data_IF_649377688215
#
_entry.id   IF_649377688215
#
_cell.length_a   1.000
_cell.length_b   1.000
_cell.length_c   1.000
_cell.angle_alpha   90.00
_cell.angle_beta   90.00
_cell.angle_gamma   90.00
#
_symmetry.space_group_name_H-M   'P 1'
#
loop_
_entity.id
_entity.type
_entity.pdbx_description
1 polymer ?
#
# COMPACT_ATOMS: atom_id res chain seq x y z
N UNK A 1 7.68 26.13 -15.13
CA UNK A 1 8.14 26.79 -13.91
C UNK A 1 8.61 24.90 -13.02
N UNK A 2 9.44 24.26 -13.40
CA UNK A 2 10.30 23.16 -12.70
C UNK A 2 10.23 23.24 -11.56
N UNK A 3 8.99 21.88 -10.81
CA UNK A 3 9.40 21.94 -9.25
C UNK A 3 10.33 20.50 -9.81
N UNK A 4 10.83 21.23 -8.45
CA UNK A 4 11.73 19.57 -7.97
C UNK A 4 11.62 19.36 -6.57
N UNK A 5 11.01 17.85 -6.61
CA UNK A 5 10.84 16.89 -5.23
C UNK A 5 10.93 15.83 -5.57
N UNK A 6 11.22 15.17 -4.46
CA UNK A 6 11.74 13.57 -3.96
C UNK A 6 10.97 12.75 -3.99
N UNK A 7 10.09 11.49 -4.60
CA UNK A 7 9.12 10.83 -4.35
C UNK A 7 8.92 10.16 -2.65
N UNK A 8 8.14 9.68 -2.46
CA UNK A 8 8.09 9.22 -0.79
C UNK A 8 8.35 7.99 -1.16
N UNK A 9 10.02 7.50 -0.20
CA UNK A 9 10.13 5.82 0.21
C UNK A 9 10.30 5.40 0.77
N UNK A 10 8.71 4.52 1.59
CA UNK A 10 8.68 4.06 2.58
C UNK A 10 9.57 2.67 2.65
N UNK A 11 10.38 2.59 3.85
CA UNK A 11 10.83 1.52 3.72
C UNK A 11 10.19 0.30 4.89
N UNK A 12 9.76 -0.57 4.29
CA UNK A 12 9.53 -1.99 4.98
C UNK A 12 10.26 -2.64 6.23
N UNK A 13 10.23 -2.17 7.59
CA UNK A 13 11.17 -2.51 8.45
C UNK A 13 10.88 -4.18 8.50
N UNK A 14 9.66 -5.14 8.30
CA UNK A 14 9.94 -6.50 9.08
C UNK A 14 9.49 -6.98 7.66
N UNK A 15 8.69 -6.32 6.41
CA UNK A 15 8.03 -7.43 5.46
C UNK A 15 6.77 -8.53 5.78
N UNK A 16 6.47 -8.00 7.12
CA UNK A 16 5.86 -8.89 7.91
C UNK A 16 4.06 -8.44 7.64
N UNK A 17 2.94 -9.28 7.54
CA UNK A 17 2.17 -8.79 7.44
C UNK A 17 1.31 -8.93 9.23
N UNK A 18 1.66 -10.24 9.77
CA UNK A 18 1.07 -10.50 10.92
C UNK A 18 1.08 -9.74 12.09
N UNK A 19 2.53 -9.51 12.78
CA UNK A 19 2.71 -8.33 13.99
C UNK A 19 2.47 -7.50 13.61
N UNK A 20 2.16 -6.59 12.40
CA UNK A 20 2.42 -5.35 11.97
C UNK A 20 3.63 -5.23 11.53
N UNK A 21 3.76 -4.06 10.45
CA UNK A 21 5.19 -3.11 9.75
C UNK A 21 5.09 -1.71 9.73
N UNK A 22 6.37 -1.50 10.35
CA UNK A 22 6.62 0.09 10.34
C UNK A 22 6.95 0.32 9.40
N UNK A 23 6.23 1.35 8.48
CA UNK A 23 6.87 2.15 7.23
C UNK A 23 7.61 3.05 8.09
N UNK A 24 8.64 3.77 7.21
CA UNK A 24 9.71 4.91 7.36
C UNK A 24 9.72 5.76 5.99
N UNK A 25 9.38 6.38 6.10
CA UNK A 25 10.13 7.38 5.09
C UNK A 25 11.90 7.32 5.16
N UNK A 26 12.57 7.19 4.06
CA UNK A 26 14.14 7.38 4.08
C UNK A 26 14.94 8.34 4.12
N UNK A 27 14.00 9.75 4.08
CA UNK A 27 14.50 11.10 4.69
C UNK A 27 13.33 11.15 5.44
N UNK A 28 13.17 10.86 6.21
CA UNK A 28 12.75 10.92 7.69
C UNK A 28 11.08 12.10 7.39
N UNK A 29 10.56 12.31 6.36
CA UNK A 29 9.43 13.45 5.84
C UNK A 29 8.21 12.93 6.74
N UNK A 30 8.16 11.33 6.16
CA UNK A 30 6.83 11.08 6.86
C UNK A 30 7.02 9.97 7.80
N UNK A 31 6.63 9.95 9.32
CA UNK A 31 6.69 8.89 10.22
C UNK A 31 5.67 8.29 10.69
N UNK A 32 4.98 7.00 10.45
CA UNK A 32 3.77 6.49 10.63
C UNK A 32 4.13 6.23 11.98
N UNK A 33 4.12 6.92 13.49
CA UNK A 33 4.44 6.16 14.64
C UNK A 33 2.78 6.10 15.39
N UNK A 34 2.73 4.82 15.89
CA UNK A 34 1.28 4.26 16.91
C UNK A 34 1.40 5.53 18.29
N UNK A 35 2.00 7.19 18.09
CA UNK A 35 2.02 7.93 19.09
C UNK A 35 0.68 8.77 18.95
N UNK A 36 0.07 9.13 17.48
CA UNK A 36 -0.66 9.89 17.27
C UNK A 36 -2.42 9.40 17.77
N UNK A 37 -3.14 10.31 18.65
CA UNK A 37 -4.50 9.94 18.70
C UNK A 37 -5.38 9.52 18.10
N UNK A 38 -5.13 9.65 16.75
CA UNK A 38 -5.95 9.24 15.38
C UNK A 38 -5.23 9.10 14.62
N UNK A 39 -4.96 7.55 14.40
CA UNK A 39 -4.71 6.88 12.85
C UNK A 39 -5.07 6.94 11.99
N UNK A 40 -4.36 7.53 10.84
CA UNK A 40 -4.35 8.31 9.27
C UNK A 40 -5.95 7.00 8.97
N UNK A 41 -5.25 5.57 8.82
CA UNK A 41 -6.21 4.93 8.60
C UNK A 41 -5.49 3.91 9.33
N UNK A 42 -7.28 2.69 9.99
CA UNK A 42 -6.76 2.04 10.83
C UNK A 42 -7.52 0.65 9.91
N UNK A 43 -6.86 -0.65 9.98
CA UNK A 43 -7.04 -1.46 9.02
C UNK A 43 -7.83 -2.69 10.47
N UNK A 44 -8.75 -3.48 10.12
CA UNK A 44 -9.52 -4.23 11.21
C UNK A 44 -9.77 -5.49 10.49
N UNK A 45 -8.60 -6.67 10.52
CA UNK A 45 -8.82 -7.40 9.22
C UNK A 45 -9.93 -8.66 10.28
N UNK A 46 -10.86 -9.11 9.53
CA UNK A 46 -11.42 -10.33 10.39
C UNK A 46 -11.00 -11.70 10.80
N UNK A 47 -11.72 -12.29 11.88
CA UNK A 47 -11.30 -13.38 11.96
C UNK A 47 -11.23 -14.23 10.83
N UNK A 48 -10.43 -15.46 11.22
CA UNK A 48 -9.77 -16.54 9.97
C UNK A 48 -9.51 -16.04 8.76
N UNK A 49 -8.28 -14.77 9.15
CA UNK A 49 -7.87 -14.39 7.79
C UNK A 49 -8.98 -13.47 6.75
N UNK A 50 -10.13 -13.69 6.85
CA UNK A 50 -10.98 -12.65 6.61
C UNK A 50 -10.54 -11.50 6.26
N UNK A 51 -11.15 -10.50 5.31
CA UNK A 51 -10.96 -9.04 5.70
C UNK A 51 -12.23 -8.75 6.20
N UNK A 52 -12.14 -7.63 6.59
CA UNK A 52 -12.92 -6.84 7.20
C UNK A 52 -13.33 -5.17 6.89
N UNK A 53 -12.70 -3.82 8.29
CA UNK A 53 -12.89 -2.61 7.58
C UNK A 53 -11.52 -1.91 7.60
N UNK A 54 -11.99 -0.76 6.84
CA UNK A 54 -10.73 0.31 6.62
C UNK A 54 -11.56 1.06 7.27
N UNK A 55 -10.75 2.09 7.68
CA UNK A 55 -11.46 3.43 8.62
C UNK A 55 -10.42 4.58 7.83
N UNK A 56 -11.05 5.96 7.39
CA UNK A 56 -9.99 6.98 7.37
C UNK A 56 -11.01 8.12 8.16
N UNK A 57 -10.41 8.74 9.09
CA UNK A 57 -10.80 9.44 10.20
C UNK A 57 -11.71 9.21 10.57
N UNK A 58 -12.04 7.71 11.13
CA UNK A 58 -12.52 7.25 12.09
C UNK A 58 -14.41 6.50 11.12
N UNK A 59 -14.56 6.69 10.12
CA UNK A 59 -15.39 6.44 9.09
C UNK A 59 -15.05 5.12 8.47
N UNK A 60 -16.13 4.05 9.14
CA UNK A 60 -15.20 2.80 8.75
C UNK A 60 -16.13 2.05 7.60
N UNK A 61 -15.43 1.44 6.42
CA UNK A 61 -16.16 0.85 4.96
C UNK A 61 -15.31 -0.53 5.02
N UNK A 62 -16.40 -1.47 4.50
CA UNK A 62 -15.96 -2.96 4.58
C UNK A 62 -14.85 -2.96 3.47
N UNK A 63 -13.93 -3.58 3.62
CA UNK A 63 -12.21 -3.44 3.00
C UNK A 63 -12.82 -4.37 1.51
N UNK A 64 -13.76 -5.16 1.55
CA UNK A 64 -14.51 -5.70 0.17
C UNK A 64 -15.32 -4.63 -0.65
N UNK A 65 -15.46 -3.58 -0.29
CA UNK A 65 -16.27 -2.58 -0.99
C UNK A 65 -15.49 -1.43 -1.30
N UNK A 66 -13.80 -1.46 -0.02
CA UNK A 66 -13.31 -0.22 -0.62
C UNK A 66 -12.30 -0.42 -1.72
N UNK A 67 -12.01 -2.22 -1.55
CA UNK A 67 -11.33 -2.35 -2.48
C UNK A 67 -11.68 -3.43 -3.70
N UNK A 68 -12.57 -2.36 -4.82
CA UNK A 68 -13.77 -3.73 -5.34
C UNK A 68 -12.56 -4.49 -6.12
N UNK A 69 -13.02 -5.72 -6.54
CA UNK A 69 -12.53 -6.48 -7.67
C UNK A 69 -13.21 -6.03 -9.05
N UNK A 70 -11.96 -6.28 -10.08
CA UNK A 70 -12.36 -5.40 -11.17
C UNK A 70 -13.20 -6.66 -12.49
N UNK A 71 -12.94 -7.47 -12.05
CA UNK A 71 -14.07 -8.31 -12.53
C UNK A 71 -14.83 -9.74 -11.83
N UNK A 72 -15.66 -10.23 -11.75
CA UNK A 72 -16.31 -11.43 -11.06
C UNK A 72 -15.47 -12.48 -11.11
N UNK A 73 -14.79 -12.77 -12.89
CA UNK A 73 -14.34 -14.22 -13.19
C UNK A 73 -12.85 -13.97 -13.39
N UNK A 74 -12.41 -12.43 -13.15
CA UNK A 74 -10.98 -12.51 -13.46
C UNK A 74 -9.72 -12.70 -12.13
N UNK A 75 -8.78 -12.43 -12.30
CA UNK A 75 -8.03 -12.84 -11.32
C UNK A 75 -8.08 -11.80 -10.00
N UNK A 76 -7.57 -12.44 -8.61
CA UNK A 76 -7.92 -11.75 -7.41
C UNK A 76 -6.67 -10.87 -7.64
N UNK A 77 -5.81 -10.67 -8.16
CA UNK A 77 -4.29 -9.79 -8.11
C UNK A 77 -4.70 -8.45 -8.89
N UNK A 78 -5.91 -8.25 -9.17
CA UNK A 78 -6.29 -6.84 -9.39
C UNK A 78 -7.57 -6.26 -8.44
N UNK A 79 -7.43 -4.80 -7.80
CA UNK A 79 -8.52 -4.03 -7.25
C UNK A 79 -8.32 -2.82 -7.69
N UNK A 80 -9.31 -2.48 -7.51
CA UNK A 80 -8.95 -0.82 -7.06
C UNK A 80 -10.02 -0.03 -6.36
N UNK A 81 -9.42 1.12 -6.03
CA UNK A 81 -10.25 2.21 -4.66
C UNK A 81 -10.17 2.97 -5.17
N UNK A 82 -11.21 4.03 -4.38
CA UNK A 82 -11.55 5.39 -4.46
C UNK A 82 -10.69 5.82 -3.69
N UNK A 83 -10.27 7.20 -3.80
CA UNK A 83 -8.91 8.39 -2.89
C UNK A 83 -9.67 9.49 -2.27
N UNK A 84 -9.12 10.36 -1.67
CA UNK A 84 -10.09 11.72 -1.15
C UNK A 84 -9.70 12.92 -2.37
N UNK A 85 -9.12 12.12 -3.31
CA UNK A 85 -8.83 13.57 -4.13
C UNK A 85 -10.23 13.10 -5.29
N UNK A 86 -10.92 11.99 -5.01
CA UNK A 86 -11.83 11.86 -6.34
C UNK A 86 -11.40 11.05 -7.24
N UNK A 87 -9.99 10.51 -7.28
CA UNK A 87 -9.70 9.55 -8.58
C UNK A 87 -9.86 8.39 -8.46
N UNK A 88 -9.94 7.21 -8.88
CA UNK A 88 -10.02 5.96 -8.82
C UNK A 88 -8.74 5.60 -9.45
N UNK A 89 -7.89 4.56 -8.13
CA UNK A 89 -6.43 3.78 -8.30
C UNK A 89 -6.44 2.05 -8.84
N UNK A 90 -5.83 1.83 -9.12
CA UNK A 90 -5.84 0.20 -9.11
C UNK A 90 -4.24 -0.25 -8.67
N UNK A 91 -4.62 -1.23 -7.86
CA UNK A 91 -3.19 -2.18 -7.78
C UNK A 91 -2.91 -3.51 -8.85
N UNK A 92 -2.10 -3.84 -8.97
CA UNK A 92 -2.19 -5.49 -9.68
C UNK A 92 -0.69 -5.67 -9.65
N UNK A 93 -0.62 -6.83 -9.25
CA UNK A 93 0.42 -8.15 -8.71
C UNK A 93 1.41 -8.06 -9.72
N UNK A 94 2.68 -8.11 -9.64
CA UNK A 94 3.69 -8.69 -10.92
C UNK A 94 3.41 -8.53 -12.05
N UNK A 95 2.77 -7.02 -12.42
CA UNK A 95 2.87 -6.50 -13.44
C UNK A 95 4.21 -5.84 -14.63
N UNK A 96 4.86 -5.19 -13.65
CA UNK A 96 6.10 -5.07 -13.93
C UNK A 96 7.37 -5.87 -13.50
N UNK A 97 8.38 -5.88 -14.04
CA UNK A 97 9.88 -6.43 -13.63
C UNK A 97 10.17 -5.97 -12.29
N UNK A 98 10.47 -6.60 -11.09
CA UNK A 98 10.84 -5.93 -9.92
C UNK A 98 9.72 -5.54 -9.30
N UNK A 99 8.69 -5.04 -9.25
CA UNK A 99 7.63 -5.14 -8.68
C UNK A 99 6.64 -6.11 -8.64
N UNK A 100 6.49 -6.56 -7.01
CA UNK A 100 5.83 -7.37 -6.54
C UNK A 100 4.12 -6.37 -6.74
N UNK A 101 4.20 -5.42 -6.48
CA UNK A 101 2.79 -4.75 -6.54
C UNK A 101 2.92 -3.41 -7.81
N UNK A 102 2.17 -2.79 -8.83
CA UNK A 102 2.53 -1.29 -8.94
C UNK A 102 0.84 -1.15 -9.16
N UNK A 103 1.08 0.39 -8.57
CA UNK A 103 -0.39 1.22 -8.42
C UNK A 103 -0.77 2.09 -9.51
N UNK A 104 -1.83 1.90 -10.17
CA UNK A 104 -1.74 2.98 -11.57
C UNK A 104 -3.00 3.87 -11.17
N UNK A 105 -3.38 4.67 -11.90
CA UNK A 105 -4.56 6.22 -12.14
C UNK A 105 -5.35 4.91 -13.67
N UNK A 106 -6.37 5.97 -14.02
CA UNK A 106 -6.86 5.19 -14.67
C UNK A 106 -6.41 5.01 -16.20
N UNK A 107 -5.80 6.90 -16.07
CA UNK A 107 -4.43 6.65 -17.83
C UNK A 107 -3.79 5.58 -17.40
N UNK A 108 -3.51 4.87 -16.24
CA UNK A 108 -1.96 3.77 -16.77
C UNK A 108 -0.98 4.27 -16.04
N UNK A 109 -0.71 5.55 -15.82
CA UNK A 109 0.26 6.00 -15.12
C UNK A 109 0.50 5.51 -13.60
N UNK A 110 2.08 4.91 -13.35
CA UNK A 110 2.23 4.49 -12.14
C UNK A 110 2.45 5.55 -11.32
N UNK A 111 1.87 5.35 -10.59
CA UNK A 111 1.76 6.57 -8.92
C UNK A 111 2.00 5.80 -7.68
N UNK A 112 2.02 4.87 -7.64
CA UNK A 112 3.07 3.90 -6.43
C UNK A 112 3.25 2.56 -6.85
N UNK A 113 4.62 1.95 -6.04
CA UNK A 113 4.83 0.64 -6.83
C UNK A 113 5.55 -0.16 -5.26
N UNK A 114 5.82 -1.33 -4.80
CA UNK A 114 5.95 -2.01 -3.83
C UNK A 114 7.06 -3.08 -4.86
N UNK A 115 8.23 -3.51 -3.67
CA UNK A 115 9.65 -3.38 -4.27
C UNK A 115 9.93 -4.94 -3.44
N UNK A 116 10.29 -6.22 -3.56
CA UNK A 116 10.72 -7.00 -2.80
C UNK A 116 12.06 -6.75 -2.53
N UNK A 117 12.82 -7.13 -1.62
CA UNK A 117 14.31 -7.44 -1.82
C UNK A 117 15.04 -8.03 -2.46
N UNK A 118 15.65 -7.29 -3.76
CA UNK A 118 16.57 -8.15 -4.94
C UNK A 118 17.30 -9.26 -4.35
N UNK A 119 17.50 -10.43 -4.67
CA UNK A 119 17.71 -11.73 -4.83
C UNK A 119 19.28 -11.64 -5.06
N UNK A 120 20.10 -11.70 -3.68
CA UNK A 120 21.07 -12.07 -3.33
C UNK A 120 21.57 -11.17 -3.01
N UNK A 121 20.72 -9.92 -1.85
CA UNK A 121 21.39 -8.83 -1.31
C UNK A 121 21.67 -9.84 0.46
N UNK A 122 22.41 -8.79 1.19
CA UNK A 122 22.45 -9.48 2.70
C UNK A 122 21.36 -9.35 3.25
N UNK A 123 21.60 -9.44 4.33
CA UNK A 123 20.31 -9.37 5.66
C UNK A 123 20.68 -7.74 5.97
N UNK A 124 19.53 -7.08 6.16
CA UNK A 124 19.38 -5.76 6.57
C UNK A 124 19.47 -5.86 7.80
N UNK A 125 19.96 -5.46 8.86
CA UNK A 125 19.66 -5.89 10.84
C UNK A 125 18.78 -5.01 10.91
N UNK A 126 18.36 -4.12 10.35
CA UNK A 126 16.74 -3.09 10.30
C UNK A 126 16.22 -2.75 9.47
N UNK A 127 15.67 -3.75 8.33
CA UNK A 127 15.09 -3.42 7.34
C UNK A 127 14.76 -4.87 6.72
N UNK A 128 13.65 -5.42 6.30
CA UNK A 128 13.41 -6.79 5.07
C UNK A 128 14.03 -6.04 3.70
N UNK A 129 14.32 -4.65 3.65
CA UNK A 129 14.96 -4.43 1.74
C UNK A 129 13.38 -4.54 1.04
N UNK A 130 12.02 -4.51 0.98
CA UNK A 130 11.11 -4.56 0.82
C UNK A 130 10.98 -2.57 1.02
N UNK A 131 10.47 -2.17 -0.55
CA UNK A 131 10.36 -1.20 -0.44
C UNK A 131 8.68 -0.08 -0.92
N UNK A 132 8.32 0.73 -0.33
CA UNK A 132 7.18 1.64 -0.90
C UNK A 132 7.31 2.71 -1.69
N UNK A 133 7.29 2.63 -2.85
CA UNK A 133 7.80 4.33 -3.36
C UNK A 133 6.68 4.66 -4.14
N UNK A 134 6.12 5.96 -3.71
CA UNK A 134 5.00 6.81 -3.81
C UNK A 134 5.37 7.91 -4.85
N UNK A 135 4.82 7.86 -6.32
CA UNK A 135 5.03 9.26 -7.11
C UNK A 135 4.96 10.61 -6.26
N UNK A 136 5.68 11.68 -6.22
CA UNK A 136 5.82 13.01 -5.48
C UNK A 136 4.51 13.63 -5.18
N UNK A 137 4.05 13.63 -6.58
CA UNK A 137 2.47 14.22 -7.02
C UNK A 137 1.58 13.89 -6.16
N UNK A 138 1.65 12.40 -5.94
CA UNK A 138 0.51 11.82 -4.84
C UNK A 138 0.63 11.47 -3.05
N UNK A 139 1.98 11.98 -3.01
CA UNK A 139 2.45 11.95 -1.47
C UNK A 139 1.32 12.70 -0.59
N UNK A 140 0.60 13.08 -0.63
CA UNK A 140 -0.88 13.35 0.15
C UNK A 140 -1.87 12.22 0.40
N UNK A 141 -1.60 11.06 -1.04
CA UNK A 141 -2.37 9.87 -0.88
C UNK A 141 -1.94 8.82 0.27
N UNK A 142 -0.52 8.59 0.53
CA UNK A 142 0.29 8.54 0.98
C UNK A 142 -0.45 7.27 2.27
N UNK A 143 -1.21 7.68 2.79
CA UNK A 143 -2.06 7.03 4.12
C UNK A 143 -2.62 5.91 3.25
N UNK A 144 -4.12 6.35 2.10
CA UNK A 144 -4.90 5.46 1.60
C UNK A 144 -3.64 4.42 0.42
N UNK A 145 -2.45 4.88 0.03
CA UNK A 145 -1.75 3.94 -1.15
C UNK A 145 -1.27 2.61 -0.27
N UNK A 146 -1.15 3.04 0.98
CA UNK A 146 -0.41 2.19 2.02
C UNK A 146 -1.19 1.37 2.86
N UNK A 147 -2.34 1.70 2.97
CA UNK A 147 -3.48 0.89 3.52
C UNK A 147 -3.97 -0.15 2.66
N UNK A 148 -4.86 0.94 1.21
CA UNK A 148 -4.57 -0.06 0.71
C UNK A 148 -3.65 -1.49 -0.24
N UNK A 149 -2.09 -0.95 -0.49
CA UNK A 149 -1.43 -1.60 -0.36
C UNK A 149 -1.54 -3.28 0.72
N UNK A 150 -1.54 -2.67 1.94
CA UNK A 150 -1.30 -3.64 3.01
C UNK A 150 -2.69 -4.52 2.65
N UNK A 151 -3.58 -3.95 2.25
CA UNK A 151 -5.27 -4.70 1.95
C UNK A 151 -4.51 -5.72 0.86
N UNK A 152 -4.00 -5.25 -0.12
CA UNK A 152 -4.15 -5.84 -1.37
C UNK A 152 -3.01 -7.21 -0.64
N UNK A 153 -1.94 -7.42 -0.46
CA UNK A 153 -0.41 -8.12 0.46
C UNK A 153 -1.40 -9.07 1.21
N UNK A 154 -2.44 -8.93 2.12
CA UNK A 154 -3.76 -9.91 3.06
C UNK A 154 -4.16 -10.58 2.03
N UNK A 155 -4.56 -9.93 1.27
CA UNK A 155 -5.73 -10.74 0.27
C UNK A 155 -5.03 -11.84 -1.32
N UNK A 156 -3.56 -11.24 -1.29
CA UNK A 156 -2.68 -12.36 -2.05
C UNK A 156 -2.13 -13.05 -0.86
N UNK A 157 -1.93 -13.16 0.33
CA UNK A 157 -1.46 -14.28 1.49
C UNK A 157 -2.46 -15.37 1.51
N UNK A 158 -3.50 -14.93 1.14
CA UNK A 158 -4.87 -15.66 2.15
C UNK A 158 -5.88 -16.10 0.62
N UNK A 159 -5.35 -15.79 -0.16
CA UNK A 159 -5.95 -16.12 -1.56
C UNK A 159 -7.71 -16.02 -1.39
N UNK A 160 -7.89 -14.25 -1.20
CA UNK A 160 -9.42 -13.76 -1.20
C UNK A 160 -10.02 -13.15 -2.17
#
# INVERSE_FOLDING_TARGET
MTSYGLPLILDDKTGQLEDGSEFLDVHDRLRLTPIIPRALAALDFGRNKALGTISFSGVAVPMSQYLARTSPLGSSSVRRFGASDGQTYQWARRTQKNQEWTCTNVNGYVIASYSLKPAGEPEYSESSGCVLEIAEQFGNLAPEILASLWIMRHIAQYNL
#
